data_IF_101924193848
#
_entry.id   IF_101924193848
#
_cell.length_a   1.000
_cell.length_b   1.000
_cell.length_c   1.000
_cell.angle_alpha   90.00
_cell.angle_beta   90.00
_cell.angle_gamma   90.00
#
_symmetry.space_group_name_H-M   'P 1'
#
loop_
_entity.id
_entity.type
_entity.pdbx_description
1 polymer ?
#
# COMPACT_ATOMS: atom_id res chain seq x y z
N UNK A 1 0.80 -72.16 17.51
CA UNK A 1 2.30 -72.39 17.58
C UNK A 1 3.08 -70.84 17.04
N UNK A 2 3.70 -69.94 18.33
CA UNK A 2 5.07 -69.98 18.57
C UNK A 2 5.65 -68.72 17.38
N UNK A 3 6.39 -68.10 18.04
CA UNK A 3 7.14 -67.23 19.15
C UNK A 3 7.52 -66.22 19.20
N UNK A 4 7.33 -65.05 19.46
CA UNK A 4 8.32 -65.06 20.25
C UNK A 4 9.46 -64.47 19.51
N UNK A 5 10.20 -63.16 19.92
CA UNK A 5 11.50 -62.33 20.46
C UNK A 5 11.78 -60.92 20.06
N UNK A 6 12.35 -60.73 21.09
CA UNK A 6 12.22 -59.33 21.77
C UNK A 6 13.67 -58.51 20.87
N UNK A 7 13.70 -57.39 21.30
CA UNK A 7 14.68 -56.35 20.98
C UNK A 7 16.09 -56.46 21.94
N UNK A 8 17.12 -55.68 22.03
CA UNK A 8 18.10 -55.19 22.81
C UNK A 8 18.06 -53.52 22.82
N UNK A 9 17.81 -53.02 23.80
CA UNK A 9 18.15 -51.78 24.10
C UNK A 9 19.95 -51.62 24.62
N UNK A 10 19.57 -50.48 24.46
CA UNK A 10 20.92 -49.01 25.76
C UNK A 10 22.07 -49.41 25.80
N UNK A 11 22.89 -48.00 25.28
CA UNK A 11 23.86 -47.45 26.36
C UNK A 11 25.06 -47.62 25.58
N UNK A 12 25.75 -46.15 25.82
CA UNK A 12 26.75 -45.55 26.28
C UNK A 12 28.36 -46.36 26.20
N UNK A 13 29.05 -45.11 25.55
CA UNK A 13 30.32 -45.05 26.14
C UNK A 13 31.00 -43.60 25.85
N UNK A 14 31.65 -42.83 26.43
CA UNK A 14 32.38 -41.55 26.11
C UNK A 14 33.98 -42.61 25.93
N UNK A 15 34.50 -41.97 25.55
CA UNK A 15 36.39 -42.10 25.13
C UNK A 15 36.14 -40.55 24.80
N UNK A 16 37.38 -40.02 25.75
CA UNK A 16 38.44 -38.46 25.38
C UNK A 16 39.67 -39.45 24.45
N UNK A 17 39.95 -38.37 23.72
CA UNK A 17 41.20 -38.40 22.59
C UNK A 17 41.37 -37.05 22.09
N UNK A 18 42.51 -36.57 23.63
CA UNK A 18 43.39 -35.56 23.50
C UNK A 18 43.97 -35.13 21.99
N UNK A 19 44.41 -33.61 21.50
CA UNK A 19 45.52 -33.25 21.20
C UNK A 19 45.92 -33.56 19.81
N UNK A 20 45.65 -32.89 18.80
CA UNK A 20 46.83 -32.37 18.06
C UNK A 20 46.21 -30.67 17.33
N UNK A 21 47.35 -29.51 17.63
CA UNK A 21 47.29 -28.38 17.31
C UNK A 21 47.84 -28.20 15.77
N UNK A 22 46.98 -28.01 14.64
CA UNK A 22 47.23 -27.57 13.54
C UNK A 22 47.58 -25.97 13.70
N UNK A 23 48.12 -25.06 13.29
CA UNK A 23 48.33 -24.33 13.79
C UNK A 23 48.27 -23.90 11.67
N UNK A 24 46.95 -23.29 10.87
CA UNK A 24 46.41 -22.79 9.86
C UNK A 24 46.94 -21.10 9.77
N UNK A 25 47.90 -21.12 8.90
CA UNK A 25 48.13 -19.66 8.73
C UNK A 25 47.13 -19.19 7.69
N UNK A 26 46.99 -17.63 8.58
CA UNK A 26 46.07 -16.77 7.69
C UNK A 26 46.93 -15.90 6.39
N UNK A 27 46.58 -16.88 5.46
CA UNK A 27 46.41 -15.66 3.83
C UNK A 27 45.94 -14.92 3.99
N UNK A 28 46.08 -13.82 3.86
CA UNK A 28 45.50 -12.64 3.82
C UNK A 28 44.98 -12.35 2.32
N UNK A 29 43.57 -12.92 1.78
CA UNK A 29 43.16 -12.96 0.78
C UNK A 29 42.81 -11.60 0.70
N UNK A 30 42.75 -10.73 -0.05
CA UNK A 30 42.16 -9.59 -0.31
C UNK A 30 40.88 -9.58 -0.86
N UNK A 31 39.56 -9.91 -0.20
CA UNK A 31 38.28 -9.97 -0.78
C UNK A 31 38.47 -8.70 -1.09
N UNK A 32 38.18 -8.53 -1.94
CA UNK A 32 36.75 -6.73 -2.35
C UNK A 32 35.56 -7.06 -1.35
N UNK A 33 35.57 -6.33 -0.50
CA UNK A 33 34.07 -5.64 -0.07
C UNK A 33 33.31 -5.24 -0.79
N UNK A 34 32.45 -5.94 -0.99
CA UNK A 34 31.58 -5.64 -2.03
C UNK A 34 30.92 -4.83 -1.37
N UNK A 35 30.66 -3.57 -2.10
CA UNK A 35 30.16 -2.40 -1.29
C UNK A 35 29.00 -2.28 -1.49
N UNK A 36 28.14 -3.11 -0.07
CA UNK A 36 26.46 -2.80 -0.47
C UNK A 36 26.15 -1.40 -1.12
N UNK A 37 25.36 -1.67 -1.87
CA UNK A 37 24.64 -0.52 -2.87
C UNK A 37 24.35 0.92 -1.90
N UNK A 38 24.46 2.14 -2.21
CA UNK A 38 24.61 3.13 -1.70
C UNK A 38 23.30 3.91 -1.23
N UNK A 39 22.89 2.81 -0.87
CA UNK A 39 21.38 3.04 -0.18
C UNK A 39 21.31 4.72 0.58
N UNK A 40 22.55 5.39 1.05
CA UNK A 40 23.02 6.55 1.73
C UNK A 40 22.75 7.36 0.73
N UNK A 41 22.93 7.35 -0.37
CA UNK A 41 22.35 8.55 -1.36
C UNK A 41 21.07 8.99 -1.03
N UNK A 42 20.19 7.91 -1.51
CA UNK A 42 18.50 8.38 -1.79
C UNK A 42 18.19 8.59 -0.82
N UNK A 43 18.50 8.08 0.23
CA UNK A 43 18.38 8.41 1.85
C UNK A 43 18.69 10.51 2.06
N UNK A 44 19.53 10.32 1.91
CA UNK A 44 19.83 11.87 2.17
C UNK A 44 18.97 12.60 1.06
N UNK A 45 18.41 12.47 -0.57
CA UNK A 45 17.73 12.84 -1.32
C UNK A 45 16.67 13.24 -0.82
N UNK A 46 16.20 12.32 0.05
CA UNK A 46 14.24 12.23 0.31
C UNK A 46 14.63 12.98 1.71
N UNK A 47 15.81 13.48 2.29
CA UNK A 47 16.03 14.03 3.92
C UNK A 47 15.76 15.37 2.91
N UNK A 48 16.44 15.57 2.39
CA UNK A 48 16.06 17.30 1.62
C UNK A 48 15.71 17.79 0.95
N UNK A 49 14.54 16.82 0.11
CA UNK A 49 13.05 17.04 -0.41
C UNK A 49 12.04 17.33 1.14
N UNK A 50 12.33 16.22 2.14
CA UNK A 50 11.35 16.65 3.70
C UNK A 50 12.16 18.12 4.15
N UNK A 51 12.66 18.43 3.97
CA UNK A 51 13.11 20.24 4.40
C UNK A 51 12.68 21.34 4.03
N UNK A 52 12.93 20.74 2.72
CA UNK A 52 12.53 21.81 0.92
C UNK A 52 11.04 22.48 1.11
N UNK A 53 10.47 21.29 1.71
CA UNK A 53 8.57 21.20 1.40
C UNK A 53 8.71 21.35 3.23
N UNK A 54 9.41 21.77 4.03
CA UNK A 54 8.85 21.90 5.60
C UNK A 54 7.59 20.43 5.82
N UNK A 55 8.01 19.34 5.26
CA UNK A 55 6.91 17.85 5.59
C UNK A 55 7.67 17.27 6.08
N UNK A 56 7.23 16.29 6.67
CA UNK A 56 6.91 15.73 7.08
C UNK A 56 7.14 14.38 6.09
N UNK A 57 7.61 13.51 5.54
CA UNK A 57 7.58 12.85 4.42
C UNK A 57 7.87 10.97 4.65
N UNK A 58 7.12 10.07 4.24
CA UNK A 58 7.35 8.44 4.57
C UNK A 58 7.63 8.09 3.27
N UNK A 59 8.15 7.06 3.44
CA UNK A 59 8.56 6.54 1.83
C UNK A 59 8.55 5.06 2.05
N UNK A 60 8.38 3.50 1.70
CA UNK A 60 8.75 2.49 1.13
C UNK A 60 8.72 2.20 -0.34
N UNK A 61 9.97 1.71 -0.97
CA UNK A 61 9.72 1.64 -2.33
C UNK A 61 10.77 -0.31 -2.28
N UNK A 62 10.08 -0.60 -2.89
CA UNK A 62 10.36 -2.52 -3.35
C UNK A 62 10.34 -2.60 -4.94
N UNK A 63 12.05 -2.64 -4.84
CA UNK A 63 11.78 -4.10 -6.40
C UNK A 63 11.58 -5.63 -6.03
N UNK A 64 10.63 -5.79 -6.82
CA UNK A 64 9.96 -6.99 -6.51
C UNK A 64 10.49 -8.42 -7.31
N UNK A 65 11.47 -7.75 -8.18
CA UNK A 65 12.46 -8.73 -8.33
C UNK A 65 13.71 -9.23 -7.66
N UNK A 66 14.32 -7.70 -7.30
CA UNK A 66 15.46 -8.10 -6.76
C UNK A 66 15.71 -7.94 -5.30
N UNK A 67 14.33 -7.41 -4.63
CA UNK A 67 14.15 -7.24 -3.60
C UNK A 67 14.85 -6.05 -2.93
N UNK A 68 15.46 -5.19 -3.61
CA UNK A 68 16.15 -4.15 -3.06
C UNK A 68 15.04 -2.91 -2.73
N UNK A 69 15.35 -2.29 -1.61
CA UNK A 69 14.27 -1.70 -0.80
C UNK A 69 14.99 0.17 -0.70
N UNK A 70 14.19 1.01 -0.89
CA UNK A 70 14.09 2.33 -0.49
C UNK A 70 13.01 2.61 1.10
N UNK A 71 13.57 2.79 2.01
CA UNK A 71 12.41 2.90 3.18
C UNK A 71 13.27 4.77 3.84
N UNK A 72 12.19 5.54 4.14
CA UNK A 72 12.36 7.32 5.14
C UNK A 72 10.99 6.92 5.95
N UNK A 73 11.06 6.94 7.00
CA UNK A 73 9.93 6.86 8.24
C UNK A 73 9.00 6.19 7.52
N UNK A 74 9.55 4.70 6.70
CA UNK A 74 8.59 3.69 6.49
C UNK A 74 7.64 3.51 7.48
N UNK A 75 7.78 3.01 8.51
CA UNK A 75 6.94 2.60 9.94
C UNK A 75 6.48 3.66 11.00
N UNK A 76 6.67 5.02 10.63
CA UNK A 76 5.97 6.32 11.15
C UNK A 76 4.70 6.01 10.49
N UNK A 77 3.37 6.09 11.21
CA UNK A 77 1.96 6.71 11.51
C UNK A 77 1.81 7.72 10.45
N UNK A 78 1.27 7.80 8.99
CA UNK A 78 0.28 9.14 8.24
C UNK A 78 -0.85 8.61 8.01
N UNK A 79 -1.65 10.12 8.32
CA UNK A 79 -3.04 9.60 7.70
C UNK A 79 -3.25 9.00 6.46
N UNK A 80 -3.85 7.90 6.18
CA UNK A 80 -3.97 7.76 4.90
C UNK A 80 -5.19 8.25 3.54
N UNK A 81 -5.95 8.84 3.86
CA UNK A 81 -6.93 9.52 3.49
C UNK A 81 -7.92 8.70 2.25
N UNK A 82 -8.15 9.06 1.07
CA UNK A 82 -8.20 8.04 -0.13
C UNK A 82 -7.74 6.47 -0.39
N UNK A 83 -6.25 6.81 0.33
CA UNK A 83 -5.47 5.34 -0.07
C UNK A 83 -6.77 4.29 0.10
N UNK A 84 -7.08 4.26 1.53
CA UNK A 84 -8.33 3.30 2.13
C UNK A 84 -8.81 2.74 1.00
N UNK A 85 -9.27 3.43 -0.02
CA UNK A 85 -10.51 2.65 -0.93
C UNK A 85 -9.74 1.78 -1.86
N UNK A 86 -8.65 1.29 -2.05
CA UNK A 86 -8.27 0.29 -2.66
C UNK A 86 -8.46 -0.56 -1.39
N UNK A 87 -8.17 -0.67 -0.40
CA UNK A 87 -9.13 -1.49 0.28
C UNK A 87 -10.51 -1.88 0.45
N UNK A 88 -11.13 -1.21 0.72
CA UNK A 88 -12.55 -1.02 0.38
C UNK A 88 -12.92 -2.00 -0.71
N UNK A 89 -12.22 -1.38 -1.77
CA UNK A 89 -12.83 -2.56 -2.57
C UNK A 89 -12.42 -3.64 -2.67
N UNK A 90 -10.98 -3.95 -2.67
CA UNK A 90 -10.18 -5.33 -2.43
C UNK A 90 -11.41 -6.25 -1.88
N UNK A 91 -11.69 -5.60 -0.22
CA UNK A 91 -12.84 -6.31 0.74
C UNK A 91 -13.83 -6.78 0.32
N UNK A 92 -14.90 -5.47 -0.68
CA UNK A 92 -15.89 -6.09 -1.59
C UNK A 92 -16.05 -7.08 -2.49
N UNK A 93 -14.76 -7.14 -3.10
CA UNK A 93 -14.17 -8.34 -4.39
C UNK A 93 -14.21 -9.34 -3.10
N UNK A 94 -13.44 -9.43 -2.50
CA UNK A 94 -13.09 -11.02 -1.65
C UNK A 94 -14.08 -11.49 -0.96
N UNK A 95 -14.55 -10.41 -0.09
CA UNK A 95 -15.67 -10.62 1.35
C UNK A 95 -17.01 -11.10 1.15
N UNK A 96 -17.30 -10.30 0.22
CA UNK A 96 -18.48 -10.08 -0.56
C UNK A 96 -18.95 -10.69 -2.06
N UNK A 97 -18.86 -10.30 -2.99
CA UNK A 97 -18.57 -11.26 -4.28
C UNK A 97 -17.99 -12.15 -4.53
N UNK A 98 -19.00 -13.13 -4.61
CA UNK A 98 -18.36 -14.48 -4.98
C UNK A 98 -18.49 -15.40 -6.37
N UNK A 99 -19.42 -14.47 -7.17
CA UNK A 99 -20.26 -14.50 -8.73
C UNK A 99 -20.06 -14.00 -9.35
N UNK A 100 -20.40 -12.13 -9.14
CA UNK A 100 -20.20 -11.78 -9.79
C UNK A 100 -22.03 -10.68 -9.53
N UNK A 101 -22.66 -11.37 -8.95
CA UNK A 101 -24.43 -11.29 -8.45
C UNK A 101 -23.80 -9.93 -7.40
N UNK A 102 -23.07 -10.15 -6.38
CA UNK A 102 -23.22 -8.84 -5.57
C UNK A 102 -23.04 -7.43 -6.10
N UNK A 103 -21.47 -7.22 -7.19
CA UNK A 103 -21.01 -6.39 -8.11
C UNK A 103 -22.01 -5.46 -9.06
N UNK A 104 -23.08 -7.08 -8.95
CA UNK A 104 -24.44 -6.30 -10.03
C UNK A 104 -25.55 -5.90 -9.68
N UNK A 105 -25.76 -5.59 -8.14
CA UNK A 105 -26.46 -5.39 -6.94
C UNK A 105 -26.39 -3.54 -7.22
N UNK A 106 -27.64 -2.92 -7.35
CA UNK A 106 -28.05 -1.58 -7.29
C UNK A 106 -28.10 -1.15 -6.10
N UNK A 107 -27.30 -0.10 -5.86
CA UNK A 107 -27.42 0.69 -4.69
C UNK A 107 -28.02 1.99 -4.96
N UNK A 108 -29.30 2.73 -4.26
CA UNK A 108 -29.82 3.93 -3.86
C UNK A 108 -29.26 4.57 -3.49
N UNK A 109 -29.10 6.11 -3.40
CA UNK A 109 -28.41 6.90 -2.21
C UNK A 109 -29.47 8.41 -2.67
N UNK A 110 -29.35 8.98 -1.94
CA UNK A 110 -29.79 10.76 -1.62
C UNK A 110 -29.10 11.72 -2.25
N UNK A 111 -29.43 12.70 -2.87
CA UNK A 111 -28.64 13.97 -2.82
C UNK A 111 -28.21 14.42 -1.61
N UNK A 112 -28.80 14.16 -0.24
CA UNK A 112 -28.61 14.45 0.90
C UNK A 112 -27.52 13.67 1.55
N UNK A 113 -27.20 12.60 1.00
CA UNK A 113 -25.90 11.43 1.04
C UNK A 113 -25.09 12.23 0.73
N UNK A 114 -24.94 12.42 -1.07
CA UNK A 114 -23.67 13.12 -1.81
C UNK A 114 -23.43 14.32 -1.10
N UNK A 115 -24.26 15.51 -0.71
CA UNK A 115 -23.40 16.67 0.28
C UNK A 115 -22.92 16.26 0.94
N UNK A 116 -23.36 15.25 2.27
CA UNK A 116 -22.75 15.12 3.49
C UNK A 116 -21.21 14.21 3.06
N UNK A 117 -21.10 13.58 2.05
CA UNK A 117 -20.47 12.43 1.87
C UNK A 117 -19.08 13.23 1.14
N UNK A 118 -19.00 14.82 0.79
CA UNK A 118 -18.42 15.55 0.08
C UNK A 118 -18.11 15.28 -1.37
N UNK A 119 -16.80 15.28 -1.89
CA UNK A 119 -16.16 15.05 -2.90
C UNK A 119 -17.34 13.80 -3.65
N UNK A 120 -18.05 13.91 -4.78
CA UNK A 120 -18.50 12.49 -5.54
C UNK A 120 -18.56 13.27 -6.80
N UNK A 121 -17.93 13.16 -7.75
CA UNK A 121 -17.39 13.60 -8.76
C UNK A 121 -18.68 12.74 -9.92
N UNK A 122 -18.64 11.43 -9.62
CA UNK A 122 -19.50 10.56 -10.31
C UNK A 122 -21.01 10.31 -9.33
N UNK A 123 -20.51 9.68 -8.28
CA UNK A 123 -22.16 10.15 -7.82
C UNK A 123 -22.58 10.92 -7.63
N UNK A 124 -22.50 12.06 -7.35
CA UNK A 124 -23.11 13.15 -7.27
C UNK A 124 -23.84 13.52 -8.69
N UNK A 125 -23.19 13.08 -9.86
CA UNK A 125 -24.17 13.18 -11.03
C UNK A 125 -25.59 13.17 -10.77
N UNK A 126 -26.43 13.78 -11.11
CA UNK A 126 -27.56 13.60 -11.50
C UNK A 126 -28.56 12.61 -11.85
N UNK A 127 -28.57 11.95 -12.82
CA UNK A 127 -28.22 10.73 -13.55
C UNK A 127 -28.15 9.46 -12.25
N UNK A 128 -27.35 9.37 -11.87
CA UNK A 128 -26.74 8.39 -10.47
C UNK A 128 -27.80 8.18 -9.34
N UNK A 129 -27.63 9.78 -9.05
CA UNK A 129 -28.60 9.95 -8.09
C UNK A 129 -29.86 9.58 -8.26
N UNK A 130 -30.69 9.97 -9.39
CA UNK A 130 -31.68 9.30 -9.50
C UNK A 130 -31.91 7.92 -10.46
N UNK A 131 -31.18 7.42 -10.46
CA UNK A 131 -31.21 5.81 -10.56
C UNK A 131 -30.22 4.80 -10.15
N UNK A 132 -29.35 5.28 -8.80
CA UNK A 132 -28.61 4.76 -8.51
C UNK A 132 -27.56 4.18 -8.96
N UNK A 133 -26.80 3.61 -8.28
CA UNK A 133 -24.88 2.93 -9.17
C UNK A 133 -25.17 0.94 -8.48
N UNK A 134 -24.90 0.44 -9.46
CA UNK A 134 -24.07 -0.94 -8.99
C UNK A 134 -23.35 -0.74 -8.38
N UNK A 135 -22.64 -1.46 -7.55
CA UNK A 135 -21.73 -2.21 -6.73
C UNK A 135 -20.43 -1.87 -7.47
N UNK A 136 -20.59 -2.29 -8.91
CA UNK A 136 -19.13 -2.63 -9.92
C UNK A 136 -18.91 -1.15 -9.88
N UNK A 137 -20.10 -0.31 -10.14
CA UNK A 137 -19.97 1.09 -10.70
C UNK A 137 -19.68 1.88 -9.55
N UNK A 138 -19.74 1.51 -7.99
CA UNK A 138 -19.35 1.83 -6.94
C UNK A 138 -18.00 1.45 -6.90
N UNK A 139 -17.35 0.67 -7.20
CA UNK A 139 -15.87 0.50 -6.85
C UNK A 139 -14.66 1.18 -7.82
N UNK A 140 -15.57 1.31 -8.89
CA UNK A 140 -14.93 2.15 -10.29
C UNK A 140 -15.06 3.74 -10.18
N UNK A 141 -15.94 4.17 -9.70
CA UNK A 141 -15.86 5.81 -9.04
C UNK A 141 -14.60 5.80 -7.78
N UNK A 142 -15.06 4.96 -6.89
CA UNK A 142 -14.01 4.91 -5.93
C UNK A 142 -12.60 5.24 -5.99
N UNK A 143 -11.99 4.20 -6.96
CA UNK A 143 -11.24 3.95 -7.03
C UNK A 143 -10.60 5.17 -8.52
N UNK A 144 -11.12 5.54 -9.72
CA UNK A 144 -10.56 6.11 -10.52
C UNK A 144 -10.84 7.73 -10.32
N UNK A 145 -11.91 8.06 -9.57
CA UNK A 145 -12.32 9.41 -9.44
C UNK A 145 -11.82 9.70 -7.55
N UNK A 146 -11.63 8.61 -7.03
CA UNK A 146 -11.54 9.00 -5.55
C UNK A 146 -12.70 9.50 -4.88
N UNK A 147 -14.18 8.97 -5.44
CA UNK A 147 -15.38 9.43 -4.58
C UNK A 147 -16.17 9.18 -3.71
N UNK A 148 -16.38 10.15 -3.12
CA UNK A 148 -16.46 9.77 -1.49
C UNK A 148 -17.43 9.33 -1.17
N UNK A 149 -18.83 9.90 -1.80
CA UNK A 149 -20.36 8.42 -2.06
C UNK A 149 -19.98 7.44 -2.31
N UNK A 150 -19.81 6.82 -3.23
CA UNK A 150 -18.92 5.85 -3.67
C UNK A 150 -18.03 4.67 -2.75
N UNK A 151 -17.37 5.61 -2.00
CA UNK A 151 -16.61 5.21 -0.89
C UNK A 151 -17.60 4.69 -0.01
N UNK A 152 -18.27 5.54 0.88
CA UNK A 152 -18.59 5.63 2.30
C UNK A 152 -20.12 4.33 1.45
N UNK A 153 -21.08 4.27 0.38
CA UNK A 153 -22.02 3.57 0.24
C UNK A 153 -20.89 2.11 0.03
N UNK A 154 -19.64 1.50 -0.18
CA UNK A 154 -18.78 0.70 0.26
C UNK A 154 -18.72 0.20 1.66
N UNK A 155 -18.15 1.28 2.37
CA UNK A 155 -18.13 1.05 3.62
C UNK A 155 -19.47 0.59 4.39
N UNK A 156 -20.84 1.23 3.75
CA UNK A 156 -21.79 0.62 4.55
C UNK A 156 -22.08 -0.90 4.74
N UNK A 157 -21.50 -0.84 3.63
CA UNK A 157 -21.47 -2.68 3.26
C UNK A 157 -20.74 -3.50 3.62
N UNK A 158 -19.18 -3.16 3.61
CA UNK A 158 -18.51 -3.44 4.89
C UNK A 158 -18.75 -3.60 6.25
N UNK A 159 -19.96 -2.78 6.96
CA UNK A 159 -20.27 -3.20 7.78
C UNK A 159 -19.23 -1.92 8.59
N UNK A 160 -19.39 -0.61 8.04
CA UNK A 160 -18.49 0.78 8.43
C UNK A 160 -17.08 0.65 8.65
N UNK A 161 -16.62 1.73 8.86
CA UNK A 161 -14.93 1.63 8.63
C UNK A 161 -13.98 0.76 9.45
N UNK A 162 -14.56 0.43 10.50
CA UNK A 162 -13.91 -0.76 11.19
C UNK A 162 -13.79 -1.96 10.38
N UNK A 163 -14.58 -1.82 9.03
CA UNK A 163 -14.48 -3.30 8.33
C UNK A 163 -13.15 -3.30 7.39
N UNK A 164 -12.47 -2.33 7.11
CA UNK A 164 -11.26 -2.06 6.73
C UNK A 164 -10.78 -2.58 7.60
N UNK A 165 -10.19 -2.19 9.00
CA UNK A 165 -9.58 -2.58 9.57
C UNK A 165 -9.46 -3.80 9.84
N UNK A 166 -10.50 -4.57 10.12
CA UNK A 166 -11.01 -6.31 10.01
C UNK A 166 -10.04 -6.57 8.34
N UNK A 167 -10.71 -6.29 7.53
CA UNK A 167 -10.00 -6.65 6.01
C UNK A 167 -8.53 -6.92 6.61
N UNK A 168 -7.93 -5.63 6.53
CA UNK A 168 -6.41 -5.51 7.08
C UNK A 168 -5.70 -6.36 7.74
N UNK A 169 -6.41 -6.77 8.80
CA UNK A 169 -6.16 -7.85 9.76
C UNK A 169 -5.45 -8.89 8.98
N UNK A 170 -6.83 -9.18 8.14
CA UNK A 170 -6.92 -10.82 7.39
C UNK A 170 -6.04 -11.00 6.35
N UNK A 171 -5.43 -9.70 6.20
CA UNK A 171 -4.65 -10.28 5.18
C UNK A 171 -3.08 -9.56 5.55
N UNK A 172 -3.00 -9.53 6.79
CA UNK A 172 -1.59 -9.61 7.91
C UNK A 172 -1.11 -8.46 8.41
N UNK A 173 -1.79 -7.44 8.10
CA UNK A 173 -1.41 -5.99 8.41
C UNK A 173 -2.25 -5.34 9.65
N UNK A 174 -1.16 -5.40 10.66
CA UNK A 174 -1.55 -5.26 12.10
C UNK A 174 -1.41 -3.58 12.63
N UNK A 175 -1.17 -2.43 11.68
CA UNK A 175 -1.04 -1.26 11.74
C UNK A 175 -2.03 -0.78 11.30
N UNK A 176 -2.36 -0.78 10.27
CA UNK A 176 -3.32 0.09 9.22
C UNK A 176 -4.90 0.07 10.04
N UNK A 177 -5.57 0.88 10.00
CA UNK A 177 -6.96 1.55 10.51
C UNK A 177 -7.56 2.29 10.07
N UNK A 178 -9.15 1.81 10.11
CA UNK A 178 -9.98 3.21 9.70
C UNK A 178 -11.32 3.24 10.69
N UNK A 179 -11.30 4.36 11.07
CA UNK A 179 -12.42 4.40 12.29
C UNK A 179 -13.39 5.57 11.92
N UNK A 180 -13.48 6.34 10.85
CA UNK A 180 -14.27 7.57 10.54
C UNK A 180 -14.67 7.34 9.09
N UNK A 181 -15.66 8.07 8.50
CA UNK A 181 -16.31 8.32 7.12
C UNK A 181 -15.77 9.29 6.37
N UNK A 182 -15.75 9.14 5.11
CA UNK A 182 -15.92 10.74 4.10
C UNK A 182 -16.63 11.44 4.32
N UNK A 183 -16.29 12.70 4.64
CA UNK A 183 -15.13 13.69 4.92
C UNK A 183 -13.95 13.72 5.95
N UNK A 184 -14.94 13.30 7.13
CA UNK A 184 -14.16 13.62 8.73
C UNK A 184 -12.70 12.60 8.57
N UNK A 185 -12.50 11.54 8.09
CA UNK A 185 -11.21 10.62 8.00
C UNK A 185 -10.22 12.20 7.39
N UNK A 186 -10.70 12.94 6.87
CA UNK A 186 -9.49 13.46 6.07
C UNK A 186 -9.04 14.59 7.25
N UNK A 187 -9.14 14.73 7.89
CA UNK A 187 -8.96 15.79 9.24
C UNK A 187 -7.53 15.65 9.71
N UNK A 188 -6.78 14.24 9.53
CA UNK A 188 -5.36 14.11 9.79
C UNK A 188 -5.02 14.95 10.83
N UNK A 189 -5.09 15.38 12.02
CA UNK A 189 -5.20 15.63 13.28
C UNK A 189 -3.69 15.23 14.16
N UNK A 190 -2.45 15.99 13.87
CA UNK A 190 -0.93 15.31 14.26
C UNK A 190 -1.20 14.44 15.78
N UNK A 191 -2.20 14.37 16.46
CA UNK A 191 -2.02 13.95 17.86
C UNK A 191 -2.57 12.52 17.49
N UNK A 192 -3.68 12.26 16.50
CA UNK A 192 -4.45 11.09 16.35
C UNK A 192 -3.75 10.65 15.63
N UNK A 193 -4.26 9.00 16.08
CA UNK A 193 -3.86 7.53 15.10
C UNK A 193 -4.89 7.01 14.42
N UNK A 194 -6.17 7.52 14.27
CA UNK A 194 -7.20 7.38 13.85
C UNK A 194 -6.86 7.42 12.32
N UNK A 195 -7.85 6.47 11.27
CA UNK A 195 -7.90 7.01 10.07
C UNK A 195 -6.13 6.49 9.41
N UNK A 196 -5.42 6.11 10.11
CA UNK A 196 -4.14 5.60 10.03
C UNK A 196 -3.02 4.71 9.23
N UNK A 197 -2.35 4.58 8.61
CA UNK A 197 -1.34 3.56 8.02
C UNK A 197 0.36 3.60 8.40
N UNK A 198 1.08 3.22 7.58
CA UNK A 198 2.82 3.53 7.86
C UNK A 198 3.02 3.19 6.17
N UNK A 199 3.77 3.94 5.78
CA UNK A 199 4.29 3.43 4.72
C UNK A 199 4.29 1.96 3.77
N UNK A 200 5.32 1.21 5.25
CA UNK A 200 5.67 0.15 5.06
C UNK A 200 4.59 -0.90 4.58
N UNK A 201 3.45 -0.51 5.52
CA UNK A 201 2.04 -1.42 5.70
C UNK A 201 1.48 -1.55 4.35
N UNK A 202 1.01 -0.20 4.29
CA UNK A 202 0.16 0.40 2.98
C UNK A 202 0.82 -0.60 1.58
N UNK A 203 2.23 -0.10 1.28
CA UNK A 203 2.50 -0.75 0.49
C UNK A 203 3.13 -2.09 0.32
N UNK A 204 2.54 -3.03 1.24
CA UNK A 204 2.65 -4.30 1.24
C UNK A 204 1.70 -4.83 1.25
N UNK A 205 0.60 -4.11 1.71
CA UNK A 205 -0.83 -4.30 1.30
C UNK A 205 -0.96 -4.47 -0.08
N UNK A 206 -0.80 -3.07 -0.85
CA UNK A 206 -0.86 -3.08 -2.61
C UNK A 206 -0.02 -4.32 -2.89
N UNK A 207 1.12 -4.59 -2.15
CA UNK A 207 1.85 -5.85 -3.11
C UNK A 207 1.49 -7.32 -2.78
N UNK A 208 0.22 -6.99 -1.94
CA UNK A 208 -0.28 -8.24 -1.68
C UNK A 208 -1.91 -8.76 -2.65
N UNK A 209 -1.93 -7.67 -2.69
CA UNK A 209 -3.80 -7.03 -3.37
C UNK A 209 -3.41 -7.70 -5.07
N UNK A 210 -2.19 -6.79 -5.42
CA UNK A 210 -1.96 -6.53 -7.13
C UNK A 210 -1.10 -7.70 -7.18
N UNK A 211 0.46 -8.15 -6.79
CA UNK A 211 1.06 -9.31 -7.13
C UNK A 211 0.61 -10.52 -6.37
N UNK A 212 0.06 -10.55 -5.16
CA UNK A 212 0.17 -11.75 -4.08
C UNK A 212 -1.48 -12.40 -4.57
N UNK A 213 -1.53 -13.14 -3.91
CA UNK A 213 -2.26 -14.10 -3.55
C UNK A 213 -3.55 -13.92 -2.29
N UNK A 214 -3.48 -12.56 -2.08
CA UNK A 214 -4.97 -12.05 -1.06
C UNK A 214 -5.90 -11.88 -1.67
N UNK A 215 -5.89 -11.37 -3.18
CA UNK A 215 -7.11 -12.00 -3.98
C UNK A 215 -7.26 -12.88 -4.80
N UNK A 216 -8.40 -13.64 -5.45
CA UNK A 216 -8.37 -14.40 -6.47
C UNK A 216 -8.17 -13.88 -7.55
N UNK A 217 -7.40 -14.55 -8.80
CA UNK A 217 -6.58 -13.89 -10.04
C UNK A 217 -7.98 -13.05 -10.81
N UNK A 218 -9.40 -13.27 -10.63
CA UNK A 218 -10.30 -12.27 -11.26
C UNK A 218 -10.35 -11.03 -10.49
N UNK A 219 -10.50 -10.91 -9.53
CA UNK A 219 -10.37 -9.92 -8.78
C UNK A 219 -9.36 -9.42 -8.60
N UNK A 220 -8.30 -9.83 -8.33
CA UNK A 220 -6.82 -8.92 -8.49
C UNK A 220 -6.76 -8.19 -9.99
N UNK A 221 -6.75 -8.96 -11.41
CA UNK A 221 -6.94 -8.65 -12.40
C UNK A 221 -8.30 -7.27 -12.39
N UNK A 222 -9.62 -7.22 -12.06
CA UNK A 222 -10.49 -6.48 -12.17
C UNK A 222 -9.77 -4.71 -11.13
N UNK A 223 -9.70 -5.07 -9.78
CA UNK A 223 -9.24 -3.72 -9.11
C UNK A 223 -8.41 -3.70 -9.67
N UNK A 224 -6.60 -3.90 -10.49
CA UNK A 224 -5.66 -3.57 -11.08
C UNK A 224 -5.88 -2.96 -12.38
N UNK A 225 -7.01 -3.07 -12.74
CA UNK A 225 -7.68 -2.07 -14.03
C UNK A 225 -8.20 -1.24 -13.74
N UNK A 226 -8.76 -1.36 -12.58
CA UNK A 226 -9.53 -0.06 -12.01
C UNK A 226 -8.28 1.38 -11.29
N UNK A 227 -6.91 0.50 -10.87
CA UNK A 227 -5.77 1.59 -10.54
C UNK A 227 -5.40 1.63 -12.06
N UNK A 228 -4.75 1.00 -12.51
CA UNK A 228 -4.44 1.69 -13.74
C UNK A 228 -5.34 2.38 -14.61
N UNK A 229 -6.53 2.65 -14.88
CA UNK A 229 -7.27 3.77 -14.90
C UNK A 229 -7.67 4.96 -13.72
N UNK A 230 -6.72 5.02 -12.72
CA UNK A 230 -7.05 6.39 -12.07
C UNK A 230 -6.91 7.48 -12.81
N UNK A 231 -7.95 8.29 -12.40
CA UNK A 231 -7.36 9.92 -12.62
C UNK A 231 -6.72 10.42 -11.80
N UNK A 232 -6.15 10.39 -10.74
CA UNK A 232 -5.88 11.47 -9.85
C UNK A 232 -4.44 11.31 -9.60
N UNK A 233 -3.69 11.11 -10.37
CA UNK A 233 -2.59 10.93 -9.59
C UNK A 233 -1.40 11.51 -10.80
N UNK A 234 -2.79 12.35 -11.53
CA UNK A 234 -1.44 12.94 -12.92
C UNK A 234 -0.37 14.57 -12.18
N UNK A 235 -0.62 15.02 -11.30
CA UNK A 235 0.27 15.97 -10.54
C UNK A 235 1.20 15.26 -9.36
N UNK A 236 1.23 13.74 -9.17
CA UNK A 236 2.05 13.12 -7.84
C UNK A 236 2.81 11.96 -8.62
N UNK A 237 2.44 10.62 -8.60
CA UNK A 237 3.49 9.61 -9.42
C UNK A 237 3.31 9.76 -11.09
N UNK A 238 2.16 10.08 -11.34
CA UNK A 238 2.26 10.48 -13.14
C UNK A 238 2.82 11.46 -13.50
N UNK A 239 3.35 12.30 -12.52
CA UNK A 239 4.50 13.43 -12.80
C UNK A 239 5.60 13.10 -13.05
N UNK A 240 5.65 12.21 -11.85
CA UNK A 240 7.14 11.56 -11.34
C UNK A 240 8.07 10.68 -11.67
N UNK A 241 7.07 9.81 -12.45
CA UNK A 241 7.60 8.13 -12.82
C UNK A 241 7.99 8.86 -14.30
N UNK A 242 8.77 7.93 -15.28
CA UNK A 242 9.09 7.99 -16.53
C UNK A 242 7.87 7.52 -17.41
N UNK A 243 7.51 7.84 -18.26
CA UNK A 243 6.11 8.09 -19.24
C UNK A 243 5.73 6.67 -20.13
N UNK A 244 7.42 5.38 -20.02
CA UNK A 244 6.97 4.49 -20.56
C UNK A 244 6.54 3.65 -19.38
N UNK A 245 6.53 3.60 -17.76
CA UNK A 245 6.15 2.80 -16.74
C UNK A 245 4.63 3.11 -16.70
N UNK A 246 4.45 1.71 -16.09
CA UNK A 246 2.96 1.51 -16.09
C UNK A 246 2.55 1.54 -14.73
N UNK A 247 1.38 2.66 -14.53
CA UNK A 247 1.37 2.91 -13.46
C UNK A 247 -0.33 1.89 -12.82
N UNK A 248 -0.02 1.42 -12.00
CA UNK A 248 -1.70 1.16 -10.97
C UNK A 248 -1.25 1.55 -9.48
N UNK A 249 -2.40 2.76 -9.51
CA UNK A 249 -1.94 3.59 -7.76
C UNK A 249 -3.81 4.29 -7.35
N UNK A 250 -3.08 4.46 -5.71
CA UNK A 250 -4.25 5.45 -5.49
C UNK A 250 -3.76 6.67 -4.90
N UNK A 251 -4.47 7.34 -4.51
CA UNK A 251 -4.26 8.86 -4.19
C UNK A 251 -5.09 9.13 -2.97
N UNK A 252 -3.79 9.58 -2.06
CA UNK A 252 -5.00 10.62 -1.19
C UNK A 252 -4.34 11.73 -0.98
N UNK A 253 -5.21 12.72 -0.50
CA UNK A 253 -4.91 14.26 0.14
C UNK A 253 -5.74 14.57 1.50
N UNK A 254 -4.79 14.04 2.44
CA UNK A 254 -5.23 14.71 3.89
C UNK A 254 -5.16 16.47 4.12
N UNK A 255 -5.96 16.62 5.23
CA UNK A 255 -5.59 18.30 5.76
C UNK A 255 -4.19 17.91 5.91
N UNK A 256 -3.45 19.61 6.44
CA UNK A 256 -2.32 19.38 7.11
C UNK A 256 -1.17 19.02 5.70
N UNK A 257 -1.54 19.85 4.30
CA UNK A 257 -0.67 19.69 3.26
C UNK A 257 -0.36 18.45 2.60
N UNK A 258 -1.35 17.54 3.36
CA UNK A 258 -0.81 15.68 3.13
C UNK A 258 -0.80 15.84 1.55
N UNK A 259 -0.18 15.04 1.12
CA UNK A 259 -0.27 14.41 -0.39
C UNK A 259 0.45 12.91 -0.15
N UNK A 260 -0.51 11.94 -0.39
CA UNK A 260 0.03 10.54 -0.56
C UNK A 260 -0.40 10.42 -2.26
N UNK A 261 0.54 9.29 -2.63
CA UNK A 261 0.49 8.34 -3.69
C UNK A 261 0.67 6.39 -3.49
N UNK A 262 0.06 5.84 -3.49
CA UNK A 262 0.44 4.41 -3.09
C UNK A 262 0.31 3.26 -4.16
N UNK A 263 0.82 2.31 -5.08
CA UNK A 263 0.63 1.53 -5.94
C UNK A 263 1.77 0.58 -6.43
N UNK A 264 1.24 0.28 -7.52
CA UNK A 264 2.69 -0.66 -8.41
C UNK A 264 2.99 0.06 -9.95
N UNK A 265 4.13 0.24 -9.84
CA UNK A 265 4.75 0.46 -10.66
C UNK A 265 5.38 -0.86 -11.40
N UNK A 266 5.33 -0.65 -13.22
CA UNK A 266 5.35 -1.70 -14.14
C UNK A 266 7.14 -0.76 -15.07
N UNK A 267 8.35 -1.51 -15.13
CA UNK A 267 9.27 -0.92 -15.55
C UNK A 267 8.82 -1.43 -16.98
N UNK A 268 10.17 -1.16 -17.67
CA UNK A 268 9.81 -1.60 -19.63
C UNK A 268 10.01 -3.01 -19.86
N UNK A 269 10.52 -3.48 -18.87
CA UNK A 269 11.34 -4.68 -18.56
C UNK A 269 10.32 -5.80 -17.64
N UNK A 270 8.78 -5.46 -17.37
CA UNK A 270 7.90 -6.04 -16.79
C UNK A 270 8.58 -6.22 -15.68
N UNK A 271 9.09 -5.51 -14.13
CA UNK A 271 10.02 -5.35 -13.22
C UNK A 271 8.95 -4.77 -12.36
N UNK A 272 7.99 -5.13 -11.38
CA UNK A 272 7.29 -4.08 -10.62
C UNK A 272 7.99 -3.67 -9.52
N UNK A 273 7.60 -2.69 -9.37
CA UNK A 273 8.04 -1.60 -8.42
C UNK A 273 6.84 -1.17 -7.18
N UNK A 274 6.76 -1.69 -5.83
CA UNK A 274 6.21 -1.22 -4.85
C UNK A 274 6.27 0.11 -4.58
N UNK A 275 5.27 1.33 -4.81
CA UNK A 275 5.90 2.70 -4.00
C UNK A 275 4.99 2.78 -3.17
N UNK A 276 5.15 3.59 -2.40
CA UNK A 276 3.76 4.50 -1.21
C UNK A 276 4.81 5.11 -0.48
N UNK A 277 4.51 6.44 -0.84
CA UNK A 277 4.68 7.67 -0.69
C UNK A 277 3.25 8.40 0.03
N UNK A 278 3.91 8.97 1.84
CA UNK A 278 2.71 9.28 2.46
C UNK A 278 3.27 10.57 3.23
N UNK A 279 2.79 12.18 3.09
CA UNK A 279 3.08 13.35 3.66
C UNK A 279 2.58 13.82 4.41
N UNK A 280 2.70 14.60 5.39
CA UNK A 280 2.06 15.97 5.82
C UNK A 280 2.79 16.72 6.37
N UNK A 281 2.56 18.09 6.74
CA UNK A 281 2.76 19.66 7.06
C UNK A 281 2.24 20.10 8.21
N UNK A 282 2.96 21.27 8.60
CA UNK A 282 2.55 21.14 10.14
C UNK A 282 1.08 22.31 10.17
N UNK A 283 1.32 22.31 8.94
CA UNK A 283 -0.19 23.65 9.01
C UNK A 283 -1.55 23.11 8.75
N UNK A 284 -2.97 23.43 9.73
CA UNK A 284 -3.74 22.81 9.05
C UNK A 284 -4.04 22.90 7.76
N UNK A 285 -4.18 24.23 7.39
CA UNK A 285 -4.29 24.32 5.86
C UNK A 285 -3.66 24.50 4.92
N UNK A 286 -2.40 24.10 5.10
CA UNK A 286 -1.53 23.80 4.04
C UNK A 286 -2.09 23.09 2.73
N UNK A 287 -1.36 23.90 1.44
CA UNK A 287 -2.29 23.60 0.41
C UNK A 287 -1.57 22.34 0.21
N UNK A 288 -2.27 21.40 -0.54
CA UNK A 288 -2.28 19.62 -0.78
C UNK A 288 -0.29 19.80 -1.64
N UNK A 289 0.37 19.11 -0.89
CA UNK A 289 1.86 19.03 -1.54
C UNK A 289 2.26 17.88 -2.60
N UNK A 290 1.53 18.08 -3.70
CA UNK A 290 1.53 17.31 -4.83
C UNK A 290 2.81 16.87 -5.49
N UNK A 291 3.77 18.62 -5.54
CA UNK A 291 5.77 18.57 -6.17
C UNK A 291 6.35 17.39 -4.90
N UNK A 292 6.25 17.38 -3.77
CA UNK A 292 6.55 16.12 -2.91
C UNK A 292 6.91 15.38 -3.54
N UNK A 293 5.30 14.27 -3.75
CA UNK A 293 4.78 13.50 -3.68
C UNK A 293 5.80 12.69 -5.58
N UNK A 294 6.14 14.18 -6.54
CA UNK A 294 6.73 13.70 -7.69
C UNK A 294 7.76 13.53 -7.70
N UNK A 295 8.77 14.77 -6.92
CA UNK A 295 9.80 15.08 -6.62
C UNK A 295 10.52 13.65 -6.17
N UNK A 296 10.03 12.90 -4.85
CA UNK A 296 10.22 11.70 -4.63
C UNK A 296 10.05 10.75 -5.76
N UNK A 297 9.13 10.49 -6.55
CA UNK A 297 9.05 9.64 -7.44
C UNK A 297 9.96 9.68 -8.62
N UNK A 298 10.33 10.41 -8.92
CA UNK A 298 11.49 10.96 -9.75
C UNK A 298 12.93 10.08 -8.67
N UNK A 299 12.83 10.15 -7.91
CA UNK A 299 14.29 10.00 -7.31
C UNK A 299 13.95 8.43 -7.11
N UNK A 300 13.11 7.62 -6.54
CA UNK A 300 12.59 6.34 -6.92
C UNK A 300 13.05 5.96 -7.95
N UNK A 301 12.26 6.60 -9.25
CA UNK A 301 12.37 5.90 -10.47
C UNK A 301 14.51 6.04 -10.97
N UNK A 302 14.81 6.89 -10.70
CA UNK A 302 16.22 7.04 -10.96
C UNK A 302 16.99 6.12 -10.16
N UNK A 303 16.74 5.68 -8.81
CA UNK A 303 17.40 4.53 -8.08
C UNK A 303 16.73 2.66 -8.36
N UNK A 304 15.72 2.84 -8.93
CA UNK A 304 15.75 1.61 -9.58
C UNK A 304 15.61 1.35 -11.01
N UNK A 305 15.72 2.00 -11.91
CA UNK A 305 16.49 1.87 -13.24
C UNK A 305 18.08 1.98 -12.97
N UNK A 306 18.45 1.96 -11.92
CA UNK A 306 20.22 1.68 -12.04
C UNK A 306 20.04 0.01 -11.90
#
# INVERSE_FOLDING_TARGET
MRSNGPGPSRRTALALGAGTALTAALALGGGTAQALPETGGVVARLRRLEREHTARLGVFARDMRTGRTVVHRAHERFPMASVFKTLAVAAVLRDLDRDGEFLARRVHYTRAYVTKSGLSPIAGLAENVANGMTIAELCDATIRFSDNTAGNLLLEELGGPTGITRFCRSIGDRVTRLDRWEPELNSAEPWRVTDTTTPYAIGLDHARLVLGDALDPHDRERLTDWMLRNTTSTEKFGRGLPADWILADKTGSPRYGGANDVGIAWRPDGTPIVLAVLSTQPEEDAPTDNPLVAGTAELLAEEFSR
#
